data_IF_528814539043
#
_entry.id   IF_528814539043
#
_cell.length_a   1.000
_cell.length_b   1.000
_cell.length_c   1.000
_cell.angle_alpha   90.00
_cell.angle_beta   90.00
_cell.angle_gamma   90.00
#
_symmetry.space_group_name_H-M   'P 1'
#
loop_
_entity.id
_entity.type
_entity.pdbx_description
1 polymer ?
#
# COMPACT_ATOMS: atom_id res chain seq x y z
N UNK A 1 -35.89 53.67 -39.05
CA UNK A 1 -36.91 52.35 -38.56
C UNK A 1 -35.96 51.24 -38.63
N UNK A 2 -35.13 50.28 -38.38
CA UNK A 2 -34.15 49.24 -38.32
C UNK A 2 -33.19 49.72 -37.61
N UNK A 3 -32.48 48.65 -36.69
CA UNK A 3 -32.67 47.80 -35.93
C UNK A 3 -31.39 47.20 -35.13
N UNK A 4 -31.41 47.22 -34.13
CA UNK A 4 -30.60 46.80 -33.03
C UNK A 4 -29.80 45.71 -33.36
N UNK A 5 -28.32 45.91 -32.99
CA UNK A 5 -27.50 44.49 -32.77
C UNK A 5 -26.20 44.74 -31.45
N UNK A 6 -26.88 44.15 -30.49
CA UNK A 6 -25.85 44.77 -29.33
C UNK A 6 -25.39 43.67 -29.12
N UNK A 7 -24.25 43.15 -29.52
CA UNK A 7 -23.30 41.56 -29.27
C UNK A 7 -23.13 41.54 -27.96
N UNK A 8 -24.28 40.76 -27.84
CA UNK A 8 -23.84 40.15 -26.47
C UNK A 8 -22.45 39.24 -26.12
N UNK A 9 -21.70 39.31 -26.33
CA UNK A 9 -20.52 38.61 -25.42
C UNK A 9 -20.70 37.48 -24.59
N UNK A 10 -20.75 36.67 -24.81
CA UNK A 10 -21.40 35.15 -23.78
C UNK A 10 -19.76 34.80 -23.69
N UNK A 11 -19.30 35.23 -22.92
CA UNK A 11 -18.04 34.34 -22.36
C UNK A 11 -18.32 33.08 -21.71
N UNK A 12 -18.23 32.15 -22.41
CA UNK A 12 -18.58 30.82 -21.89
C UNK A 12 -17.41 30.65 -21.34
N UNK A 13 -17.36 30.93 -19.79
CA UNK A 13 -16.91 30.27 -18.79
C UNK A 13 -16.31 28.48 -18.90
N UNK A 14 -15.50 27.89 -19.66
CA UNK A 14 -15.43 26.52 -19.88
C UNK A 14 -15.01 26.33 -18.06
N UNK A 15 -15.61 26.04 -17.51
CA UNK A 15 -15.73 25.53 -16.55
C UNK A 15 -15.22 23.65 -16.77
N UNK A 16 -13.63 23.94 -16.68
CA UNK A 16 -13.04 22.27 -17.40
C UNK A 16 -13.45 21.86 -15.92
N UNK A 17 -14.54 21.30 -15.78
CA UNK A 17 -14.40 20.24 -14.22
C UNK A 17 -13.66 18.91 -15.10
N UNK A 18 -12.35 18.54 -14.88
CA UNK A 18 -12.06 17.64 -14.69
C UNK A 18 -11.85 16.65 -13.85
N UNK A 19 -12.86 16.44 -13.31
CA UNK A 19 -13.38 15.10 -12.68
C UNK A 19 -12.89 14.27 -13.05
N UNK A 20 -11.53 13.61 -12.85
CA UNK A 20 -10.89 12.17 -13.47
C UNK A 20 -11.62 11.38 -13.36
N UNK A 21 -12.26 10.51 -14.70
CA UNK A 21 -13.27 9.56 -14.80
C UNK A 21 -12.57 8.47 -14.05
N UNK A 22 -13.49 7.68 -12.97
CA UNK A 22 -13.02 6.77 -12.10
C UNK A 22 -12.76 5.66 -13.44
N UNK A 23 -10.54 5.54 -13.46
CA UNK A 23 -10.25 5.00 -13.86
C UNK A 23 -11.02 3.48 -13.11
N UNK A 24 -11.08 2.42 -13.33
CA UNK A 24 -11.72 1.54 -13.16
C UNK A 24 -10.85 0.68 -12.90
N UNK A 25 -8.96 0.01 -12.58
CA UNK A 25 -8.33 -0.02 -12.20
C UNK A 25 -7.47 0.09 -11.15
N UNK A 26 -7.69 -0.09 -10.09
CA UNK A 26 -7.28 0.36 -9.22
C UNK A 26 -6.01 -0.46 -8.76
N UNK A 27 -5.41 0.36 -8.28
CA UNK A 27 -3.91 -0.29 -8.19
C UNK A 27 -4.23 -1.59 -6.63
N UNK A 28 -3.90 -2.92 -7.58
CA UNK A 28 -3.81 -4.12 -6.64
C UNK A 28 -2.28 -4.28 -5.73
N UNK A 29 -1.85 -3.83 -4.55
CA UNK A 29 -0.97 -3.65 -3.87
C UNK A 29 -0.88 -5.03 -3.35
N UNK A 30 -1.23 -6.19 -3.51
CA UNK A 30 -1.43 -7.16 -2.85
C UNK A 30 -1.31 -8.61 -3.90
N UNK A 31 -1.17 -8.38 -5.24
CA UNK A 31 -0.95 -9.63 -6.06
C UNK A 31 0.48 -9.52 -6.58
N UNK A 32 0.94 -11.07 -6.86
CA UNK A 32 2.53 -10.72 -7.22
C UNK A 32 2.12 -11.87 -9.15
N UNK A 33 2.65 -11.20 -9.90
CA UNK A 33 3.97 -9.85 -10.06
C UNK A 33 2.93 -8.19 -9.11
N UNK A 34 3.13 -7.64 -8.63
CA UNK A 34 3.41 -6.46 -8.99
C UNK A 34 3.16 -5.93 -10.52
N UNK A 35 1.76 -5.73 -10.74
CA UNK A 35 1.65 -5.55 -12.63
C UNK A 35 2.15 -4.00 -12.91
N UNK A 36 3.26 -4.08 -13.33
CA UNK A 36 4.40 -2.67 -13.40
C UNK A 36 3.78 -2.19 -13.99
N UNK A 37 3.23 -2.76 -15.08
CA UNK A 37 2.30 -2.15 -16.63
C UNK A 37 1.18 -1.39 -16.05
N UNK A 38 1.39 -0.14 -15.58
CA UNK A 38 1.05 0.87 -16.23
C UNK A 38 -0.35 1.18 -16.51
N UNK A 39 -1.09 2.10 -15.75
CA UNK A 39 -2.53 2.83 -15.79
C UNK A 39 -3.31 2.45 -14.78
N UNK A 40 -3.06 1.97 -13.63
CA UNK A 40 -4.05 1.99 -12.69
C UNK A 40 -3.89 3.12 -11.49
N UNK A 41 -4.90 3.37 -10.71
CA UNK A 41 -5.33 4.72 -9.86
C UNK A 41 -5.21 3.88 -8.92
N UNK A 42 -4.57 4.94 -7.69
CA UNK A 42 -4.36 4.93 -6.51
C UNK A 42 -5.82 5.62 -6.05
N UNK A 43 -6.65 5.17 -5.12
CA UNK A 43 -7.96 5.67 -4.50
C UNK A 43 -7.90 6.18 -3.22
N UNK A 44 -7.82 7.66 -2.77
CA UNK A 44 -7.63 8.11 -1.04
C UNK A 44 -8.89 8.77 -1.63
N UNK A 45 -9.16 9.41 -0.16
CA UNK A 45 -9.72 10.62 0.12
C UNK A 45 -9.56 12.08 0.15
N UNK A 46 -9.93 12.85 -0.47
CA UNK A 46 -9.58 14.14 -0.96
C UNK A 46 -10.66 15.14 -0.48
N UNK A 47 -10.57 15.70 0.62
CA UNK A 47 -11.71 17.23 1.50
C UNK A 47 -12.21 16.42 2.32
N UNK A 48 -12.20 15.63 2.89
CA UNK A 48 -12.53 14.46 3.62
C UNK A 48 -13.38 14.13 3.56
N UNK A 49 -14.40 13.72 2.30
CA UNK A 49 -15.91 13.59 1.60
C UNK A 49 -15.86 13.13 0.46
N UNK A 50 -14.77 13.43 -0.31
CA UNK A 50 -14.45 12.87 -1.71
C UNK A 50 -13.71 12.01 -1.91
N UNK A 51 -13.53 10.71 -2.55
CA UNK A 51 -13.03 9.58 -3.41
C UNK A 51 -12.45 10.31 -4.51
N UNK A 52 -11.34 10.33 -4.48
CA UNK A 52 -10.00 10.67 -5.69
C UNK A 52 -9.29 9.67 -6.38
N UNK A 53 -9.28 9.48 -7.58
CA UNK A 53 -8.47 8.42 -8.35
C UNK A 53 -7.49 9.06 -8.34
N UNK A 54 -6.08 8.84 -8.34
CA UNK A 54 -5.21 9.20 -7.99
C UNK A 54 -4.03 8.18 -9.70
N UNK A 55 -2.98 9.59 -10.46
CA UNK A 55 -2.34 8.43 -10.88
C UNK A 55 -1.03 7.62 -10.15
N UNK A 56 -1.17 6.45 -10.11
CA UNK A 56 0.40 5.72 -9.09
C UNK A 56 1.41 6.48 -9.69
N UNK A 57 1.92 7.39 -8.75
CA UNK A 57 3.29 7.47 -9.05
C UNK A 57 4.74 6.19 -9.29
N UNK A 58 4.88 6.39 -10.31
CA UNK A 58 6.09 4.84 -11.04
C UNK A 58 7.22 4.98 -9.90
N UNK A 59 7.97 4.12 -10.21
CA UNK A 59 9.45 4.41 -9.26
C UNK A 59 10.24 5.21 -10.08
N UNK A 60 10.56 5.50 -11.12
CA UNK A 60 11.46 6.74 -11.51
C UNK A 60 10.99 7.81 -10.73
N UNK A 61 9.22 8.18 -10.52
CA UNK A 61 9.07 9.43 -9.78
C UNK A 61 9.46 9.42 -8.36
N UNK A 62 9.08 7.90 -7.78
CA UNK A 62 9.75 7.86 -6.38
C UNK A 62 11.18 7.94 -5.94
N UNK A 63 11.79 7.62 -6.78
CA UNK A 63 13.43 7.82 -7.02
C UNK A 63 13.72 9.22 -7.16
N UNK A 64 13.03 9.89 -7.94
CA UNK A 64 13.53 11.12 -8.16
C UNK A 64 13.04 12.43 -7.51
N UNK A 65 12.24 11.85 -6.41
CA UNK A 65 11.62 12.05 -5.07
C UNK A 65 12.65 12.08 -3.73
N UNK A 66 13.52 11.10 -4.03
CA UNK A 66 13.88 10.16 -3.33
C UNK A 66 13.14 9.38 -1.89
N UNK A 67 12.02 9.08 -2.28
CA UNK A 67 10.87 8.30 -1.29
C UNK A 67 10.66 6.86 -1.45
N UNK A 68 10.80 6.29 -0.19
CA UNK A 68 11.43 4.90 -0.31
C UNK A 68 10.72 4.38 1.33
N UNK A 69 9.51 4.10 1.32
CA UNK A 69 8.79 3.35 2.63
C UNK A 69 8.37 1.93 2.56
N UNK A 70 8.88 0.91 1.36
CA UNK A 70 8.69 -0.29 1.61
C UNK A 70 9.15 -1.10 2.77
N UNK A 71 8.09 -1.41 2.92
CA UNK A 71 8.25 -2.52 4.73
C UNK A 71 8.94 -3.19 4.42
N UNK A 72 9.09 -4.08 3.19
CA UNK A 72 10.09 -5.23 2.83
C UNK A 72 10.17 -4.35 1.13
N UNK A 73 12.01 -4.59 0.96
CA UNK A 73 12.29 -4.11 -0.59
C UNK A 73 11.48 -5.08 -1.37
N UNK A 74 11.13 -4.92 -2.65
CA UNK A 74 10.46 -5.77 -3.26
C UNK A 74 10.22 -6.73 -4.19
N UNK A 75 12.23 -7.25 -4.27
CA UNK A 75 12.65 -8.18 -5.15
C UNK A 75 12.51 -8.97 -3.37
N UNK A 76 13.42 -8.67 -2.30
CA UNK A 76 12.94 -9.54 -1.15
C UNK A 76 11.62 -10.09 -0.94
N UNK A 77 11.00 -9.17 -0.80
CA UNK A 77 9.24 -9.59 -0.60
C UNK A 77 8.78 -10.93 -1.61
N UNK A 78 9.19 -10.59 -2.81
CA UNK A 78 8.94 -11.98 -3.75
C UNK A 78 9.52 -13.02 -3.98
N UNK A 79 11.06 -12.85 -3.12
CA UNK A 79 11.70 -13.92 -2.87
C UNK A 79 11.35 -15.15 -2.00
N UNK A 80 10.12 -14.49 -0.91
CA UNK A 80 10.16 -14.90 0.78
C UNK A 80 8.68 -15.08 0.34
N UNK A 81 7.45 -14.35 0.21
CA UNK A 81 6.28 -14.47 -0.08
C UNK A 81 6.02 -14.30 -1.53
N UNK A 82 5.79 -14.93 -2.28
CA UNK A 82 5.17 -14.46 -3.54
C UNK A 82 3.82 -14.39 -3.45
N UNK A 83 2.92 -14.64 -2.67
CA UNK A 83 1.60 -14.75 -2.10
C UNK A 83 1.02 -14.58 -0.82
N UNK A 84 0.34 -13.95 -0.79
CA UNK A 84 -0.08 -13.44 0.42
C UNK A 84 -0.32 -14.95 1.29
N UNK A 85 -0.03 -16.01 1.10
CA UNK A 85 -0.50 -17.35 1.96
C UNK A 85 1.04 -18.11 1.62
N UNK A 86 0.89 -19.38 2.09
CA UNK A 86 2.46 -20.38 1.99
C UNK A 86 2.55 -20.66 0.38
N UNK A 87 1.99 -20.45 -0.70
CA UNK A 87 2.45 -20.99 -1.71
C UNK A 87 3.43 -20.31 -2.05
N UNK A 88 4.28 -21.04 -2.65
CA UNK A 88 5.97 -20.77 -3.28
C UNK A 88 6.91 -19.72 -2.57
N UNK A 89 6.03 -19.75 -0.53
CA UNK A 89 7.09 -19.04 0.33
C UNK A 89 8.19 -19.90 0.32
N UNK A 90 8.95 -18.73 0.68
CA UNK A 90 10.79 -19.10 0.99
C UNK A 90 11.03 -19.52 2.72
N UNK A 91 10.59 -20.25 3.06
CA UNK A 91 11.17 -20.55 4.75
C UNK A 91 12.77 -20.22 4.95
N UNK A 92 13.49 -20.55 4.46
CA UNK A 92 15.26 -20.41 3.76
C UNK A 92 15.23 -18.34 3.85
N UNK A 93 14.91 -18.19 2.97
CA UNK A 93 14.16 -16.68 2.83
C UNK A 93 14.23 -15.87 3.34
N UNK A 94 12.68 -16.20 4.43
CA UNK A 94 11.90 -15.56 5.04
C UNK A 94 13.34 -15.44 7.06
N UNK A 95 13.53 -16.87 7.33
CA UNK A 95 14.47 -17.29 8.11
C UNK A 95 15.88 -16.06 7.90
N UNK A 96 16.26 -16.16 6.99
CA UNK A 96 17.53 -14.84 6.68
C UNK A 96 16.98 -13.70 6.94
N UNK A 97 15.68 -13.33 6.41
CA UNK A 97 15.28 -11.63 6.63
C UNK A 97 14.88 -11.32 7.92
N UNK A 98 14.49 -12.10 8.46
CA UNK A 98 14.11 -12.38 10.32
C UNK A 98 15.17 -12.51 10.85
N UNK A 99 16.74 -12.89 10.48
CA UNK A 99 18.09 -13.02 11.25
C UNK A 99 18.95 -11.82 10.36
N UNK A 100 18.71 -11.13 9.36
CA UNK A 100 19.43 -10.29 9.24
C UNK A 100 19.29 -8.60 9.11
N UNK A 101 17.68 -8.63 8.94
CA UNK A 101 16.93 -7.33 8.94
C UNK A 101 16.72 -6.83 10.42
N UNK A 102 16.33 -5.59 10.45
CA UNK A 102 16.29 -4.53 11.67
C UNK A 102 14.99 -3.72 11.51
N UNK A 103 14.47 -3.91 10.24
CA UNK A 103 12.87 -3.47 9.30
C UNK A 103 11.72 -3.59 10.83
N UNK A 104 11.09 -3.07 10.76
CA UNK A 104 9.57 -2.99 11.68
C UNK A 104 9.26 -4.19 11.05
N UNK A 105 9.23 -4.74 9.76
CA UNK A 105 8.79 -5.74 9.18
C UNK A 105 9.52 -7.16 10.01
N UNK A 106 10.60 -7.52 9.72
CA UNK A 106 11.16 -8.43 10.57
C UNK A 106 10.80 -8.44 12.09
N UNK A 107 10.94 -7.03 12.53
CA UNK A 107 10.31 -7.24 14.39
C UNK A 107 9.31 -7.42 14.05
N UNK A 108 8.29 -7.03 13.72
CA UNK A 108 7.31 -7.84 13.91
C UNK A 108 6.83 -9.21 13.59
N UNK A 109 7.54 -9.95 12.85
CA UNK A 109 7.53 -11.18 12.50
C UNK A 109 8.43 -11.66 14.01
N UNK A 110 9.74 -11.47 14.34
CA UNK A 110 10.23 -11.78 15.75
C UNK A 110 8.60 -11.76 16.75
N UNK A 111 8.30 -10.69 16.96
CA UNK A 111 7.13 -10.88 18.09
C UNK A 111 5.82 -11.81 17.81
N UNK A 112 6.00 -11.95 16.83
CA UNK A 112 4.60 -12.97 16.84
C UNK A 112 4.67 -14.23 17.23
N UNK A 113 6.17 -14.98 17.49
CA UNK A 113 7.15 -16.42 18.30
C UNK A 113 7.56 -15.98 19.28
N UNK A 114 6.98 -15.54 20.81
CA UNK A 114 7.52 -15.63 21.75
C UNK A 114 8.38 -16.59 22.61
N UNK A 115 7.95 -17.96 22.07
CA UNK A 115 8.68 -18.93 21.87
C UNK A 115 10.61 -19.15 21.87
N UNK A 116 10.67 -18.66 20.33
CA UNK A 116 12.13 -17.62 19.58
C UNK A 116 12.46 -17.06 20.38
N UNK A 117 12.11 -15.99 20.62
CA UNK A 117 12.00 -13.97 20.50
C UNK A 117 12.04 -14.24 22.09
N UNK A 118 12.55 -13.05 22.69
CA UNK A 118 12.27 -12.08 23.69
C UNK A 118 11.12 -11.57 23.29
N UNK A 119 10.16 -11.09 24.29
CA UNK A 119 9.35 -10.38 24.07
C UNK A 119 9.24 -8.70 24.12
N UNK A 120 10.26 -8.51 24.68
CA UNK A 120 10.55 -6.86 24.91
C UNK A 120 12.04 -6.49 23.95
N UNK A 121 13.10 -7.87 23.80
CA UNK A 121 13.90 -7.51 23.03
C UNK A 121 14.36 -7.91 21.71
N UNK A 122 13.18 -8.54 21.61
CA UNK A 122 13.20 -9.37 19.62
C UNK A 122 14.35 -10.10 19.54
N UNK A 123 15.25 -10.33 20.72
CA UNK A 123 16.35 -10.87 20.51
C UNK A 123 15.94 -12.34 21.00
N UNK A 124 16.80 -13.72 19.85
CA UNK A 124 16.36 -15.15 20.32
C UNK A 124 16.90 -15.45 21.95
N UNK A 125 15.85 -16.07 21.72
CA UNK A 125 15.72 -17.11 23.35
C UNK A 125 17.02 -17.49 23.75
N UNK A 126 17.41 -17.51 25.16
CA UNK A 126 18.87 -18.56 25.24
C UNK A 126 18.15 -19.98 24.87
N UNK A 127 17.35 -20.74 24.75
CA UNK A 127 16.89 -21.83 24.37
C UNK A 127 15.42 -21.62 23.55
N UNK A 128 15.21 -22.34 22.86
CA UNK A 128 14.55 -22.21 21.42
C UNK A 128 13.54 -23.72 21.70
N UNK A 129 12.46 -24.08 21.23
CA UNK A 129 12.42 -25.33 20.96
C UNK A 129 12.60 -26.19 19.71
N UNK A 130 12.74 -27.42 19.92
CA UNK A 130 13.37 -27.81 18.83
C UNK A 130 11.82 -28.83 18.10
N UNK A 131 12.67 -29.06 17.10
CA UNK A 131 11.26 -29.54 16.45
C UNK A 131 10.61 -31.19 16.64
N UNK A 132 11.30 -31.70 17.40
CA UNK A 132 11.77 -32.76 18.13
C UNK A 132 11.45 -32.98 19.49
N UNK A 133 10.63 -31.83 19.86
CA UNK A 133 9.95 -31.76 21.04
C UNK A 133 11.35 -32.01 22.24
N UNK A 134 13.06 -31.50 21.89
CA UNK A 134 13.95 -30.83 22.85
C UNK A 134 13.78 -29.44 23.08
N UNK A 135 14.90 -29.20 23.93
CA UNK A 135 14.67 -27.91 23.82
C UNK A 135 16.19 -27.69 23.45
N UNK A 136 16.35 -26.98 22.36
CA UNK A 136 17.67 -26.25 21.88
C UNK A 136 18.80 -25.11 22.50
N UNK A 137 19.82 -25.42 22.91
CA UNK A 137 20.66 -24.13 24.04
C UNK A 137 21.30 -23.62 22.65
N UNK A 138 20.83 -22.00 22.65
CA UNK A 138 21.38 -21.11 21.84
C UNK A 138 22.85 -20.90 21.84
N UNK A 139 23.16 -20.27 23.43
CA UNK A 139 24.47 -20.37 23.99
C UNK A 139 25.46 -21.48 23.46
N UNK A 140 24.93 -22.63 22.79
CA UNK A 140 25.83 -23.36 22.36
C UNK A 140 26.13 -23.12 20.61
N UNK A 141 25.28 -22.94 19.97
CA UNK A 141 25.27 -21.86 18.79
C UNK A 141 23.88 -21.43 18.47
N UNK A 142 24.23 -20.09 18.35
CA UNK A 142 22.82 -19.59 17.61
C UNK A 142 22.74 -20.30 16.32
N UNK A 143 23.03 -20.61 15.58
CA UNK A 143 22.60 -21.01 13.99
C UNK A 143 22.11 -22.39 14.10
N UNK A 144 22.41 -23.34 15.48
CA UNK A 144 20.77 -24.34 15.26
C UNK A 144 19.80 -23.86 15.37
N UNK A 145 19.82 -22.79 16.84
CA UNK A 145 18.00 -22.25 16.97
C UNK A 145 17.77 -21.29 15.94
N UNK A 146 18.53 -20.87 15.22
CA UNK A 146 17.81 -20.39 13.64
C UNK A 146 17.33 -21.36 12.96
N UNK A 147 18.07 -22.30 13.14
CA UNK A 147 17.29 -23.66 12.08
C UNK A 147 16.44 -24.58 12.49
N UNK A 148 15.93 -24.25 14.03
CA UNK A 148 15.02 -24.48 14.33
C UNK A 148 13.54 -23.68 14.35
N UNK A 149 14.03 -22.67 14.09
CA UNK A 149 13.32 -21.67 13.52
C UNK A 149 12.56 -21.94 11.98
N UNK A 150 13.82 -21.80 11.41
CA UNK A 150 13.05 -22.44 9.64
C UNK A 150 12.99 -23.31 9.54
N UNK A 151 12.69 -24.63 10.23
CA UNK A 151 11.78 -26.09 10.54
C UNK A 151 10.90 -25.59 11.06
N UNK A 152 10.65 -24.59 11.95
CA UNK A 152 9.37 -24.33 13.21
C UNK A 152 8.46 -24.26 11.48
N UNK A 153 8.20 -23.22 10.51
CA UNK A 153 8.05 -23.20 9.58
C UNK A 153 7.60 -24.38 8.25
N UNK A 154 8.66 -25.46 8.14
CA UNK A 154 8.87 -26.12 7.37
C UNK A 154 7.51 -27.35 8.08
N UNK A 155 7.01 -27.50 8.95
CA UNK A 155 6.27 -28.09 9.93
C UNK A 155 4.93 -27.92 10.39
N UNK A 156 5.12 -26.32 10.01
CA UNK A 156 3.66 -25.47 10.15
C UNK A 156 3.87 -24.81 8.95
N UNK A 157 3.17 -24.96 7.77
CA UNK A 157 3.39 -23.73 6.69
C UNK A 157 2.23 -23.00 6.98
N UNK A 158 0.73 -23.17 7.61
CA UNK A 158 -0.12 -22.58 8.00
C UNK A 158 0.67 -21.26 8.59
N UNK A 159 1.57 -21.61 9.06
CA UNK A 159 2.27 -20.37 10.11
C UNK A 159 2.96 -19.57 9.08
N UNK A 160 3.24 -19.48 8.57
CA UNK A 160 4.40 -19.15 7.07
C UNK A 160 3.39 -18.58 6.16
N UNK A 161 2.10 -18.91 5.75
CA UNK A 161 0.92 -18.04 5.15
C UNK A 161 0.40 -17.31 6.12
N UNK A 162 0.27 -17.42 7.58
CA UNK A 162 0.15 -16.05 8.82
C UNK A 162 1.22 -15.17 8.35
N UNK A 163 2.46 -15.46 8.30
CA UNK A 163 3.73 -14.06 8.35
C UNK A 163 3.69 -13.71 7.00
N UNK A 164 3.28 -14.48 5.34
CA UNK A 164 3.41 -14.28 4.39
C UNK A 164 2.12 -13.12 4.23
N UNK A 165 0.96 -13.57 4.72
CA UNK A 165 -0.25 -12.59 4.51
C UNK A 165 0.26 -11.09 5.38
N UNK A 166 0.69 -10.81 7.14
CA UNK A 166 0.67 -10.08 7.28
C UNK A 166 2.15 -9.32 6.96
N UNK A 167 3.31 -9.94 5.88
CA UNK A 167 3.57 -9.05 5.22
C UNK A 167 3.53 -8.38 4.23
N UNK A 168 2.33 -8.95 3.18
CA UNK A 168 1.76 -8.42 2.45
C UNK A 168 0.84 -7.07 2.85
N UNK A 169 -0.23 -7.41 4.00
CA UNK A 169 -0.45 -6.03 4.36
C UNK A 169 0.41 -5.10 4.79
N UNK A 170 1.28 -5.02 5.78
CA UNK A 170 2.22 -3.90 5.78
C UNK A 170 2.66 -3.63 4.29
N UNK A 171 3.55 -4.36 3.54
CA UNK A 171 3.80 -3.83 2.21
C UNK A 171 2.62 -3.34 1.12
N UNK A 172 1.65 -3.23 1.98
CA UNK A 172 0.13 -2.54 1.10
C UNK A 172 0.36 -1.29 1.90
N UNK A 173 0.46 -1.29 3.01
CA UNK A 173 0.43 0.04 4.01
C UNK A 173 1.52 0.91 3.84
N UNK A 174 2.45 0.13 3.26
CA UNK A 174 3.70 0.94 2.88
C UNK A 174 3.86 1.58 1.27
N UNK A 175 3.41 1.00 0.61
CA UNK A 175 2.98 1.04 -0.79
C UNK A 175 1.94 2.34 -0.69
N UNK A 176 1.23 2.59 -0.07
CA UNK A 176 -0.03 3.55 -0.05
C UNK A 176 0.44 4.69 0.30
N UNK A 177 1.16 4.69 1.93
CA UNK A 177 2.33 5.51 2.15
C UNK A 177 3.38 6.44 1.29
N UNK A 178 4.00 5.65 0.21
CA UNK A 178 4.58 5.83 -0.69
C UNK A 178 4.04 7.00 -1.29
N UNK A 179 2.84 6.33 -1.93
CA UNK A 179 1.95 7.09 -2.94
C UNK A 179 1.79 8.61 -2.65
N UNK A 180 1.27 8.64 -1.38
CA UNK A 180 0.76 9.86 -0.21
C UNK A 180 1.84 10.66 -0.25
N UNK A 181 2.86 10.67 0.08
CA UNK A 181 4.39 11.13 0.14
C UNK A 181 4.59 11.67 -0.81
N UNK A 182 4.62 10.85 -2.17
CA UNK A 182 4.65 11.85 -3.65
C UNK A 182 3.71 13.01 -3.78
N UNK A 183 2.45 12.42 -3.45
CA UNK A 183 1.37 13.52 -3.64
C UNK A 183 1.59 15.02 -2.51
N UNK A 184 2.20 14.61 -1.33
CA UNK A 184 2.58 15.75 -0.57
C UNK A 184 3.87 16.95 -1.35
N UNK A 185 4.54 15.75 -1.55
CA UNK A 185 6.31 16.67 -2.32
C UNK A 185 5.84 17.08 -3.35
N UNK A 186 4.85 16.48 -4.39
CA UNK A 186 4.22 17.24 -5.72
C UNK A 186 3.65 18.57 -5.24
N UNK A 187 2.52 18.53 -4.28
CA UNK A 187 2.53 19.53 -3.57
C UNK A 187 2.65 20.59 -3.25
N UNK A 188 4.13 20.67 -2.80
CA UNK A 188 5.07 21.76 -2.28
C UNK A 188 6.22 21.81 -3.25
N UNK A 189 5.78 21.18 -4.47
CA UNK A 189 7.08 21.48 -5.53
C UNK A 189 6.98 22.68 -6.78
N UNK A 190 8.06 23.13 -6.59
CA UNK A 190 8.07 24.65 -8.15
C UNK A 190 8.13 23.89 -9.08
N UNK A 191 7.68 24.57 -9.93
CA UNK A 191 7.62 24.13 -11.35
C UNK A 191 9.21 24.78 -12.13
N UNK A 192 10.71 24.75 -11.63
CA UNK A 192 12.04 24.47 -11.56
C UNK A 192 12.56 23.22 -11.27
N UNK A 193 11.60 21.76 -10.37
CA UNK A 193 11.98 21.13 -10.11
C UNK A 193 12.08 20.26 -11.01
N UNK A 194 13.65 19.57 -11.84
CA UNK A 194 13.48 18.58 -12.47
C UNK A 194 13.04 17.03 -12.39
N UNK A 195 12.84 17.03 -10.90
CA UNK A 195 12.06 15.76 -10.35
C UNK A 195 10.38 15.88 -10.79
N UNK A 196 9.77 16.83 -11.55
CA UNK A 196 8.61 17.36 -12.03
C UNK A 196 8.19 16.26 -13.04
N UNK A 197 9.32 16.74 -13.95
CA UNK A 197 9.26 15.83 -15.85
C UNK A 197 8.77 14.34 -15.46
N UNK A 198 9.65 14.11 -14.74
CA UNK A 198 9.31 12.16 -14.15
C UNK A 198 8.15 11.94 -13.69
N UNK A 199 7.54 12.80 -13.10
CA UNK A 199 6.53 12.57 -11.92
C UNK A 199 4.88 12.61 -13.11
N UNK A 200 5.46 13.52 -14.06
CA UNK A 200 3.89 13.45 -15.17
C UNK A 200 3.59 11.67 -15.33
N UNK A 201 2.46 12.23 -15.41
CA UNK A 201 1.09 13.32 -14.59
C UNK A 201 0.72 13.18 -13.51
N UNK A 202 1.04 12.65 -12.60
CA UNK A 202 0.32 12.69 -11.18
C UNK A 202 0.49 14.17 -10.60
N UNK A 203 1.76 14.92 -11.10
CA UNK A 203 1.69 16.73 -10.83
C UNK A 203 0.68 17.17 -11.29
N UNK A 204 0.50 16.96 -12.38
CA UNK A 204 -0.52 17.80 -13.73
C UNK A 204 -1.69 17.82 -12.56
N UNK A 205 -2.30 16.72 -12.54
CA UNK A 205 -2.99 16.13 -11.26
C UNK A 205 -3.44 16.85 -10.40
N UNK A 206 -2.30 17.30 -9.54
CA UNK A 206 -2.42 17.91 -8.44
C UNK A 206 -2.34 19.25 -8.42
N UNK A 207 -1.72 19.61 -9.10
CA UNK A 207 -2.26 21.39 -9.60
C UNK A 207 -3.65 21.68 -10.03
N UNK A 208 -4.10 21.13 -11.25
CA UNK A 208 -5.28 20.71 -11.91
C UNK A 208 -6.74 20.99 -10.37
N UNK A 209 -6.39 20.02 -10.04
CA UNK A 209 -7.43 20.26 -8.49
C UNK A 209 -6.94 21.67 -7.29
N UNK A 210 -6.05 22.82 -7.75
CA UNK A 210 -6.19 23.79 -7.31
C UNK A 210 -5.99 23.68 -5.47
N UNK A 211 -5.32 22.99 -4.83
CA UNK A 211 -5.45 22.15 -3.79
C UNK A 211 -5.42 23.61 -2.60
N UNK A 212 -5.97 23.55 -1.41
CA UNK A 212 -5.74 24.50 -0.85
C UNK A 212 -4.77 24.36 0.14
N UNK A 213 -4.24 22.99 0.66
CA UNK A 213 -3.42 22.22 1.62
C UNK A 213 -2.69 20.93 0.76
N UNK A 214 -1.46 20.77 0.96
CA UNK A 214 -0.93 19.56 0.29
C UNK A 214 -1.24 17.95 1.67
N UNK A 215 -1.92 18.79 2.64
CA UNK A 215 -2.30 17.95 3.40
C UNK A 215 -3.34 17.10 2.90
N UNK A 216 -4.54 17.62 2.09
CA UNK A 216 -5.36 17.64 1.77
C UNK A 216 -5.37 15.77 0.38
N UNK A 217 -4.32 16.40 -0.52
CA UNK A 217 -3.56 15.48 -1.25
C UNK A 217 -3.19 13.92 -0.66
N UNK A 218 -2.38 14.24 0.09
CA UNK A 218 -1.26 13.39 1.23
C UNK A 218 -1.95 11.95 2.07
N UNK A 219 -3.96 12.33 2.36
CA UNK A 219 -4.50 11.94 2.94
C UNK A 219 -4.75 10.53 2.64
N UNK A 220 -4.16 8.99 3.28
CA UNK A 220 -4.55 7.96 3.10
C UNK A 220 -5.48 7.33 3.11
N UNK A 221 -6.54 6.24 2.52
CA UNK A 221 -7.17 5.38 3.15
C UNK A 221 -6.73 4.17 2.86
N UNK A 222 -6.79 3.46 4.01
CA UNK A 222 -6.41 1.79 3.94
C UNK A 222 -7.50 0.52 3.39
N UNK A 223 -8.66 1.54 2.98
CA UNK A 223 -9.85 0.08 2.33
C UNK A 223 -11.38 0.87 3.01
N UNK A 224 -11.10 2.16 3.32
CA UNK A 224 -12.70 2.40 4.03
C UNK A 224 -13.97 2.97 2.74
N UNK A 225 -13.20 3.19 1.45
CA UNK A 225 -13.63 3.13 0.15
C UNK A 225 -13.45 1.73 -0.63
N UNK A 226 -14.48 1.59 -1.18
CA UNK A 226 -14.07 0.47 -2.12
C UNK A 226 -14.37 1.63 -3.35
N UNK A 227 -13.48 0.48 -4.67
CA UNK A 227 -13.58 1.87 -5.74
C UNK A 227 -14.71 0.99 -6.21
N UNK A 228 -15.01 1.88 -7.54
CA UNK A 228 -16.24 1.58 -7.92
C UNK A 228 -16.63 0.81 -8.76
N UNK A 229 -17.42 -0.24 -8.39
CA UNK A 229 -17.70 -1.75 -9.08
C UNK A 229 -17.81 -1.63 -10.68
N UNK A 230 -16.79 -1.56 -11.61
CA UNK A 230 -16.65 -1.73 -12.57
C UNK A 230 -17.28 -3.34 -13.46
N UNK A 231 -17.73 -3.69 -13.30
CA UNK A 231 -18.74 -4.68 -13.99
C UNK A 231 -19.99 -4.20 -15.24
N UNK A 232 -18.71 -4.69 -16.34
CA UNK A 232 -18.97 -4.50 -17.51
C UNK A 232 -20.30 -3.21 -18.29
N UNK A 233 -19.69 -1.71 -18.49
CA UNK A 233 -20.92 -0.71 -18.97
C UNK A 233 -20.66 -1.44 -20.52
N UNK A 234 -21.85 -2.29 -20.96
CA UNK A 234 -22.69 -2.38 -21.71
C UNK A 234 -23.74 -1.35 -21.48
N UNK A 235 -23.97 -0.18 -21.76
CA UNK A 235 -25.18 0.39 -22.21
C UNK A 235 -26.17 1.23 -21.31
N UNK A 236 -26.48 2.73 -21.71
CA UNK A 236 -27.86 2.86 -21.18
C UNK A 236 -27.63 3.45 -19.51
N UNK A 237 -27.53 4.77 -19.18
CA UNK A 237 -27.87 5.47 -18.02
C UNK A 237 -29.00 5.50 -17.75
N UNK A 238 -29.37 5.53 -16.33
CA UNK A 238 -30.43 6.03 -15.68
C UNK A 238 -30.05 6.19 -14.42
N UNK A 239 -30.24 7.98 -13.99
CA UNK A 239 -29.77 8.02 -12.35
C UNK A 239 -30.42 7.13 -11.77
N UNK A 240 -30.25 6.31 -10.47
CA UNK A 240 -31.16 6.04 -9.29
C UNK A 240 -30.27 6.61 -8.25
N UNK A 241 -31.24 7.19 -7.58
CA UNK A 241 -31.05 7.42 -6.35
C UNK A 241 -31.61 6.16 -5.16
N UNK A 242 -30.25 5.90 -4.48
CA UNK A 242 -30.35 4.19 -4.21
C UNK A 242 -30.40 4.69 -2.60
N UNK A 243 -31.22 4.87 -1.89
CA UNK A 243 -31.08 4.80 -0.34
C UNK A 243 -30.81 3.10 0.08
N UNK A 244 -29.50 2.93 0.87
CA UNK A 244 -29.46 1.67 1.12
C UNK A 244 -28.67 1.74 2.50
N UNK A 245 -29.15 1.65 3.27
CA UNK A 245 -28.81 1.04 4.90
C UNK A 245 -27.92 -0.24 4.66
N UNK A 246 -27.09 -0.71 5.17
CA UNK A 246 -26.98 -1.37 6.41
C UNK A 246 -25.20 -1.72 6.90
N UNK A 247 -25.99 -1.33 8.20
CA UNK A 247 -25.15 -2.18 9.50
C UNK A 247 -23.22 -1.89 9.44
N UNK A 248 -22.68 -1.02 10.28
CA UNK A 248 -22.08 -1.07 11.03
C UNK A 248 -21.71 -2.36 11.93
N UNK A 249 -21.28 -3.52 12.04
CA UNK A 249 -20.41 -4.08 13.09
C UNK A 249 -19.09 -3.41 13.49
N UNK A 250 -19.14 -2.99 15.02
CA UNK A 250 -18.04 -2.32 15.10
C UNK A 250 -17.53 -3.48 16.14
N UNK A 251 -15.78 -3.76 15.37
CA UNK A 251 -15.31 -4.73 16.68
C UNK A 251 -13.83 -4.00 16.97
N UNK A 252 -14.02 -2.56 17.27
CA UNK A 252 -13.12 -2.56 18.21
C UNK A 252 -13.34 -2.53 19.85
N UNK A 253 -12.18 -3.48 20.01
CA UNK A 253 -10.88 -3.67 21.75
C UNK A 253 -10.46 -4.94 21.74
N UNK A 254 -9.24 -4.82 21.47
CA UNK A 254 -8.51 -5.23 22.88
C UNK A 254 -6.70 -5.50 22.21
N UNK A 255 -6.44 -3.88 22.55
CA UNK A 255 -4.53 -4.31 23.30
C UNK A 255 -4.58 -3.28 24.42
N UNK A 256 -4.66 -4.17 25.85
CA UNK A 256 -3.79 -3.56 26.55
C UNK A 256 -2.89 -4.85 26.88
#
# INVERSE_FOLDING_TARGET
MISYVKILLIVLSWAARTTAEPKCEACLFNTAPLREDEDCSVYSVYQDTTLQAWYRANETCLQALNISQAAVPKDRMWGICPYANENDASNTLLTLFVRNDNSSAAQSVRSMYPEFFHNETLELNPTVPGAQGQIVNCSVSDDLCWNEFGIFFVLNPEELGRVCSQLHVAQKASLIQEQAAVREALCGATTNDTSLDVCQPLWQQIQDLSVNSCESVSRVDYGSFLPPNCTESEGSGVASVGMGMLTLTLLSSLFY
#
